data_IF_450039825067
#
_entry.id   IF_450039825067
#
_cell.length_a   1.000
_cell.length_b   1.000
_cell.length_c   1.000
_cell.angle_alpha   90.00
_cell.angle_beta   90.00
_cell.angle_gamma   90.00
#
_symmetry.space_group_name_H-M   'P 1'
#
loop_
_entity.id
_entity.type
_entity.pdbx_description
1 polymer ?
#
# COMPACT_ATOMS: atom_id res chain seq x y z
N UNK A 1 15.97 -8.08 -9.45
CA UNK A 1 15.91 -7.35 -8.70
C UNK A 1 16.14 -6.08 -9.36
N UNK A 2 15.10 -5.19 -9.96
CA UNK A 2 15.81 -4.14 -10.67
C UNK A 2 15.70 -3.26 -9.82
N UNK A 3 17.27 -1.75 -9.77
CA UNK A 3 17.44 -1.78 -11.39
C UNK A 3 19.01 -2.43 -11.61
N UNK A 4 19.52 -3.08 -10.75
CA UNK A 4 20.93 -3.18 -10.24
C UNK A 4 21.06 -5.19 -11.42
N UNK A 5 19.75 -5.53 -11.44
CA UNK A 5 19.98 -7.11 -12.07
C UNK A 5 19.92 -8.08 -10.90
N UNK A 6 19.87 -8.12 -9.79
CA UNK A 6 20.98 -8.93 -8.92
C UNK A 6 19.58 -9.95 -8.80
N UNK A 7 19.82 -11.12 -8.69
CA UNK A 7 19.32 -12.59 -8.96
C UNK A 7 18.72 -12.58 -7.69
N UNK A 8 17.38 -12.50 -7.05
CA UNK A 8 16.57 -13.38 -6.24
C UNK A 8 16.63 -14.03 -5.60
N UNK A 9 17.34 -15.12 -5.13
CA UNK A 9 16.70 -16.46 -4.43
C UNK A 9 16.27 -16.65 -3.73
N UNK A 10 15.18 -17.97 -2.77
CA UNK A 10 15.20 -18.11 -1.60
C UNK A 10 16.27 -17.84 -0.51
N UNK A 11 17.23 -17.98 -1.11
CA UNK A 11 18.97 -18.19 -0.21
C UNK A 11 19.08 -16.43 0.33
N UNK A 12 18.97 -15.94 -0.80
CA UNK A 12 19.28 -14.50 -0.81
C UNK A 12 17.77 -13.29 -0.11
N UNK A 13 17.10 -13.69 -0.48
CA UNK A 13 15.66 -13.51 0.12
C UNK A 13 15.59 -13.74 1.53
N UNK A 14 16.02 -15.09 2.46
CA UNK A 14 16.36 -15.72 3.59
C UNK A 14 17.74 -15.03 4.44
N UNK A 15 18.49 -14.65 4.20
CA UNK A 15 19.39 -13.82 4.46
C UNK A 15 19.53 -12.42 4.94
N UNK A 16 18.20 -11.68 3.79
CA UNK A 16 17.72 -10.80 3.88
C UNK A 16 16.76 -10.17 5.12
N UNK A 17 15.68 -11.26 4.95
CA UNK A 17 15.34 -11.86 6.60
C UNK A 17 15.62 -11.82 7.59
N UNK A 18 16.76 -12.79 7.99
CA UNK A 18 17.62 -13.10 8.95
C UNK A 18 18.41 -11.47 9.66
N UNK A 19 18.93 -10.87 8.41
CA UNK A 19 19.87 -9.93 8.64
C UNK A 19 18.33 -8.42 9.30
N UNK A 20 16.96 -8.85 8.92
CA UNK A 20 16.11 -7.90 9.28
C UNK A 20 15.42 -8.78 10.63
N UNK A 21 15.81 -9.15 11.32
CA UNK A 21 15.80 -9.79 12.68
C UNK A 21 14.11 -10.60 12.72
N UNK A 22 13.83 -11.11 10.79
CA UNK A 22 13.08 -12.14 11.23
C UNK A 22 13.00 -13.78 11.80
N UNK A 23 11.74 -13.96 12.10
CA UNK A 23 11.56 -15.25 12.73
C UNK A 23 11.46 -16.31 11.77
N UNK A 24 11.98 -17.57 11.38
CA UNK A 24 11.22 -18.41 10.59
C UNK A 24 10.03 -18.18 9.74
N UNK A 25 9.19 -18.13 11.26
CA UNK A 25 7.96 -18.25 10.39
C UNK A 25 7.29 -16.98 10.01
N UNK A 26 8.34 -15.76 9.51
CA UNK A 26 7.67 -14.78 9.21
C UNK A 26 8.29 -14.87 7.28
N UNK A 27 9.29 -16.17 7.10
CA UNK A 27 9.64 -15.76 5.86
C UNK A 27 8.76 -16.19 4.52
N UNK A 28 7.86 -16.85 5.01
CA UNK A 28 6.68 -17.52 4.01
C UNK A 28 5.95 -16.20 3.48
N UNK A 29 5.75 -14.84 4.48
CA UNK A 29 5.24 -13.60 4.18
C UNK A 29 6.18 -12.80 3.40
N UNK A 30 7.76 -13.06 4.00
CA UNK A 30 8.51 -11.70 3.17
C UNK A 30 8.72 -12.55 1.77
N UNK A 31 8.63 -13.55 1.62
CA UNK A 31 8.68 -14.53 0.26
C UNK A 31 7.78 -14.34 -0.79
N UNK A 32 6.60 -14.24 -0.24
CA UNK A 32 5.38 -14.01 -0.94
C UNK A 32 5.23 -12.07 -1.44
N UNK A 33 5.99 -11.22 -0.48
CA UNK A 33 5.91 -9.85 -0.49
C UNK A 33 7.16 -9.59 -1.50
N UNK A 34 8.42 -10.02 -1.87
CA UNK A 34 9.42 -10.13 -2.28
C UNK A 34 8.87 -10.45 -3.96
N UNK A 35 8.02 -11.83 -4.25
CA UNK A 35 6.75 -11.71 -5.19
C UNK A 35 6.44 -10.81 -5.83
N UNK A 36 5.66 -10.11 -4.82
CA UNK A 36 5.06 -8.64 -5.36
C UNK A 36 5.55 -7.84 -5.78
N UNK A 37 6.31 -7.41 -4.82
CA UNK A 37 7.46 -6.20 -5.48
C UNK A 37 8.43 -6.31 -7.01
N UNK A 38 8.41 -7.60 -7.39
CA UNK A 38 9.00 -8.06 -8.63
C UNK A 38 7.70 -8.71 -9.30
N UNK A 39 6.54 -8.22 -9.16
CA UNK A 39 5.38 -8.49 -9.79
C UNK A 39 5.60 -7.12 -11.15
N UNK A 40 6.15 -7.31 -12.91
CA UNK A 40 6.01 -5.95 -13.46
C UNK A 40 5.18 -5.23 -13.12
N UNK A 41 4.06 -5.53 -12.71
CA UNK A 41 3.10 -4.59 -12.55
C UNK A 41 3.41 -3.18 -11.63
N UNK A 42 3.98 -3.72 -10.52
CA UNK A 42 4.61 -3.04 -9.45
C UNK A 42 5.96 -1.91 -10.00
N UNK A 43 6.85 -2.19 -11.35
CA UNK A 43 7.36 -1.42 -11.65
C UNK A 43 8.21 -1.14 -10.77
N UNK A 44 9.33 -1.79 -10.17
CA UNK A 44 10.35 -2.10 -8.96
C UNK A 44 11.30 -0.95 -9.37
N UNK A 45 12.17 -1.21 -10.60
CA UNK A 45 12.97 0.23 -11.08
C UNK A 45 12.69 1.37 -11.10
N UNK A 46 11.18 1.87 -11.28
CA UNK A 46 10.66 3.04 -10.98
C UNK A 46 10.35 3.88 -9.50
N UNK A 47 9.73 2.48 -9.24
CA UNK A 47 9.99 2.87 -7.18
C UNK A 47 11.19 2.99 -6.80
N UNK A 48 12.16 2.33 -7.03
CA UNK A 48 13.58 2.42 -6.54
C UNK A 48 14.36 4.08 -7.12
N UNK A 49 14.38 4.35 -8.48
CA UNK A 49 14.75 5.22 -9.02
C UNK A 49 14.01 6.46 -8.95
N UNK A 50 13.06 7.16 -8.55
CA UNK A 50 12.29 8.25 -8.53
C UNK A 50 12.83 8.86 -7.44
N UNK A 51 12.95 10.33 -7.47
CA UNK A 51 13.29 11.60 -6.69
C UNK A 51 11.76 11.78 -5.75
N UNK A 52 10.75 10.74 -6.10
CA UNK A 52 9.60 10.99 -4.61
C UNK A 52 10.00 9.58 -3.59
N UNK A 53 9.03 9.93 -3.13
CA UNK A 53 9.40 9.33 -1.34
C UNK A 53 8.37 8.35 -1.31
N UNK A 54 8.68 7.12 -2.33
CA UNK A 54 7.51 5.99 -2.36
C UNK A 54 8.18 5.01 -1.51
N UNK A 55 7.22 3.87 -0.73
CA UNK A 55 7.49 2.90 0.05
C UNK A 55 6.69 1.69 -0.49
N UNK A 56 7.07 0.26 -0.42
CA UNK A 56 6.12 -0.65 -0.58
C UNK A 56 5.39 -0.54 0.86
N UNK A 57 4.34 -0.42 0.59
CA UNK A 57 3.19 -0.86 1.73
C UNK A 57 2.49 -1.92 1.80
N UNK A 58 3.30 -2.81 2.39
CA UNK A 58 2.82 -4.45 2.87
C UNK A 58 1.39 -4.61 3.84
N UNK A 59 0.37 -5.04 3.04
CA UNK A 59 -0.83 -5.60 3.48
C UNK A 59 -0.98 -7.15 3.58
N UNK A 60 -1.01 -7.87 5.28
CA UNK A 60 -0.69 -8.99 5.62
C UNK A 60 -2.47 -9.15 5.55
N UNK A 61 -2.88 -10.37 4.92
CA UNK A 61 -4.12 -10.59 5.50
C UNK A 61 -4.28 -12.36 5.69
N UNK A 62 -5.43 -12.67 5.96
CA UNK A 62 -6.09 -14.45 6.69
C UNK A 62 -5.12 -14.83 7.79
N UNK A 63 -5.30 -15.72 8.12
CA UNK A 63 -5.12 -16.95 9.13
C UNK A 63 -3.78 -16.04 9.82
N UNK A 64 -2.64 -16.62 8.72
CA UNK A 64 -1.37 -16.58 9.05
C UNK A 64 -0.91 -14.80 9.91
N UNK A 65 -1.64 -14.21 9.50
CA UNK A 65 -1.19 -12.94 10.09
C UNK A 65 -1.42 -12.86 11.75
N UNK A 66 -2.48 -13.52 12.43
CA UNK A 66 -2.96 -14.07 13.64
C UNK A 66 -1.72 -15.48 13.81
N UNK A 67 -1.47 -16.03 13.40
CA UNK A 67 -0.42 -17.22 13.41
C UNK A 67 0.79 -16.47 14.00
N UNK A 68 1.62 -15.43 13.40
CA UNK A 68 2.99 -14.74 13.50
C UNK A 68 2.91 -14.07 13.78
N UNK A 69 1.89 -13.48 14.42
CA UNK A 69 1.20 -12.13 15.34
C UNK A 69 2.00 -10.46 14.36
N UNK A 70 1.72 -10.69 13.12
CA UNK A 70 1.19 -9.27 12.07
C UNK A 70 -0.04 -8.61 12.81
N UNK A 71 0.75 -7.42 13.55
CA UNK A 71 -0.10 -6.93 14.20
C UNK A 71 -1.14 -5.70 13.03
N UNK A 72 -2.51 -6.07 13.37
CA UNK A 72 -3.52 -5.28 12.90
C UNK A 72 -4.31 -4.12 14.15
N UNK A 73 -4.03 -4.18 15.12
CA UNK A 73 -4.65 -3.05 16.38
C UNK A 73 -3.58 -1.93 16.57
N UNK A 74 -3.74 -1.82 18.09
CA UNK A 74 -2.37 -0.57 18.30
C UNK A 74 -1.64 -0.39 17.91
N UNK A 75 -1.50 0.84 17.22
CA UNK A 75 0.09 0.97 16.72
C UNK A 75 0.63 -0.01 15.39
N UNK A 76 -0.98 -0.35 14.59
CA UNK A 76 -0.62 -1.17 13.73
C UNK A 76 0.49 -0.70 12.30
N UNK A 77 0.74 0.73 12.20
CA UNK A 77 2.06 1.04 11.51
C UNK A 77 3.02 2.16 12.61
N UNK A 78 2.72 1.65 13.72
CA UNK A 78 3.80 2.14 14.74
C UNK A 78 5.09 1.02 15.19
N UNK A 79 5.59 1.19 16.18
CA UNK A 79 6.92 0.80 16.49
C UNK A 79 6.21 -0.61 17.61
N UNK A 80 7.38 -1.44 17.88
CA UNK A 80 6.53 -2.04 19.22
C UNK A 80 5.97 -3.93 18.77
N UNK A 81 5.95 -4.09 17.36
CA UNK A 81 5.39 -5.29 16.59
C UNK A 81 6.53 -5.82 16.19
N UNK A 82 7.17 -6.83 16.24
CA UNK A 82 8.59 -7.26 15.78
C UNK A 82 8.16 -7.92 14.62
N UNK A 83 6.85 -8.78 14.32
CA UNK A 83 6.75 -9.08 13.09
C UNK A 83 6.81 -7.88 11.81
N UNK A 84 6.12 -6.89 12.01
CA UNK A 84 5.33 -6.01 10.97
C UNK A 84 7.05 -5.28 10.75
N UNK A 85 7.64 -4.86 11.29
CA UNK A 85 9.04 -3.76 11.37
C UNK A 85 9.85 -5.32 11.14
N UNK A 86 9.93 -6.22 10.98
CA UNK A 86 11.09 -7.44 10.52
C UNK A 86 10.56 -7.62 9.42
N UNK A 87 8.72 -7.68 9.18
CA UNK A 87 8.95 -7.97 7.20
C UNK A 87 9.04 -6.82 6.27
N UNK A 88 8.42 -5.98 6.83
CA UNK A 88 9.13 -4.81 6.42
C UNK A 88 10.36 -4.09 5.81
N UNK A 89 10.96 -4.34 6.79
CA UNK A 89 12.67 -4.60 6.32
C UNK A 89 13.30 -5.35 6.05
N UNK A 90 12.78 -6.99 6.08
CA UNK A 90 13.26 -7.47 5.01
C UNK A 90 13.23 -7.04 3.54
N UNK A 91 11.90 -6.76 3.36
CA UNK A 91 11.42 -6.10 1.82
C UNK A 91 12.69 -5.13 1.36
N UNK A 92 12.55 -3.88 2.17
CA UNK A 92 13.62 -3.16 1.61
C UNK A 92 15.27 -3.79 1.62
N UNK A 93 15.29 -4.77 2.66
CA UNK A 93 17.06 -5.47 2.18
C UNK A 93 17.04 -5.72 1.24
N UNK A 94 15.72 -6.62 0.54
CA UNK A 94 15.70 -6.88 -0.57
C UNK A 94 16.55 -6.00 -1.77
N UNK A 95 15.35 -5.04 -1.84
CA UNK A 95 15.55 -4.15 -2.64
C UNK A 95 16.86 -3.36 -2.46
N UNK A 96 17.64 -3.11 -1.35
CA UNK A 96 18.91 -2.65 -1.24
C UNK A 96 20.13 -3.37 -1.79
N UNK A 97 20.25 -4.58 -1.12
CA UNK A 97 20.98 -5.91 -1.03
C UNK A 97 21.25 -6.19 -2.65
N UNK A 98 19.61 -6.47 -3.44
CA UNK A 98 19.94 -7.02 -4.45
C UNK A 98 19.49 -6.75 -6.23
N UNK A 99 18.92 -5.36 -5.19
CA UNK A 99 18.64 -4.31 -6.60
C UNK A 99 19.45 -3.01 -6.35
N UNK A 100 19.77 -2.84 -5.26
CA UNK A 100 21.08 -1.67 -5.14
C UNK A 100 20.49 -0.08 -4.72
N UNK A 101 19.33 -0.46 -4.02
CA UNK A 101 18.21 0.56 -3.91
C UNK A 101 18.93 1.90 -3.01
N UNK A 102 19.80 1.54 -2.36
CA UNK A 102 20.87 2.32 -1.62
C UNK A 102 20.92 3.81 -1.91
N UNK A 103 20.10 4.86 -0.65
CA UNK A 103 20.21 6.45 -1.02
C UNK A 103 21.92 6.97 -1.86
N UNK A 104 21.38 7.82 -3.13
CA UNK A 104 22.42 8.02 -3.36
C UNK A 104 23.30 7.44 -4.46
N UNK A 105 23.13 5.68 -4.57
CA UNK A 105 23.47 5.15 -5.13
C UNK A 105 22.88 5.23 -6.57
N UNK A 106 21.81 4.37 -6.13
CA UNK A 106 20.51 3.76 -7.29
C UNK A 106 18.72 4.42 -6.80
N UNK A 107 18.48 4.83 -5.23
CA UNK A 107 17.51 4.95 -4.69
C UNK A 107 18.14 7.32 -5.02
N UNK A 108 17.62 7.86 -5.80
CA UNK A 108 17.57 9.15 -5.08
C UNK A 108 16.70 10.11 -5.10
N UNK A 109 15.26 9.15 -4.69
CA UNK A 109 14.47 10.23 -3.35
C UNK A 109 15.02 11.32 -2.54
N UNK A 110 14.85 12.56 -3.28
CA UNK A 110 15.33 13.88 -2.60
C UNK A 110 15.40 13.45 -0.79
N UNK A 111 13.81 13.41 -0.67
CA UNK A 111 13.92 13.45 1.32
C UNK A 111 14.33 12.13 1.71
N UNK A 112 12.95 11.15 0.86
CA UNK A 112 12.84 9.62 1.58
C UNK A 112 11.42 10.23 2.64
N UNK A 113 11.04 9.28 3.03
CA UNK A 113 10.15 8.87 3.88
C UNK A 113 10.78 7.70 4.92
N UNK A 114 9.79 7.89 6.42
CA UNK A 114 10.26 7.19 7.27
C UNK A 114 9.79 5.57 7.08
N UNK A 115 8.43 5.45 6.42
CA UNK A 115 7.97 3.99 5.53
C UNK A 115 9.14 3.14 4.65
N UNK A 116 9.82 4.14 4.38
CA UNK A 116 11.37 3.08 3.74
C UNK A 116 12.65 2.01 4.28
N UNK A 117 12.17 2.69 5.69
CA UNK A 117 12.65 1.83 6.79
C UNK A 117 11.79 0.06 6.75
N UNK A 118 10.60 0.02 7.41
CA UNK A 118 9.73 -0.43 7.19
C UNK A 118 8.12 0.18 7.24
N UNK A 119 7.47 -1.16 6.31
CA UNK A 119 5.74 0.25 6.27
C UNK A 119 5.12 -1.51 5.70
N UNK A 120 4.69 -1.79 7.30
CA UNK A 120 3.80 -3.35 7.00
C UNK A 120 3.15 -3.16 8.01
N UNK A 121 1.77 -3.91 7.81
CA UNK A 121 0.60 -4.00 8.86
C UNK A 121 -0.36 -5.48 8.37
N UNK A 122 -0.94 -5.96 9.45
CA UNK A 122 -2.09 -6.65 9.13
C UNK A 122 -3.43 -5.81 8.94
N UNK A 123 -4.59 -6.35 7.89
CA UNK A 123 -5.52 -6.23 8.15
C UNK A 123 -6.25 -6.26 9.38
N UNK A 124 -7.09 -5.58 10.11
CA UNK A 124 -7.83 -6.33 11.11
C UNK A 124 -9.03 -7.39 10.65
N UNK A 125 -8.94 -7.91 10.82
CA UNK A 125 -10.09 -9.73 10.22
C UNK A 125 -10.85 -10.59 11.95
N UNK A 126 -11.79 -10.69 11.50
CA UNK A 126 -12.78 -11.22 12.56
C UNK A 126 -14.12 -10.21 13.26
N UNK A 127 -13.42 -9.31 13.93
CA UNK A 127 -14.07 -7.99 14.63
C UNK A 127 -14.82 -7.11 13.46
N UNK A 128 -14.62 -6.86 12.79
CA UNK A 128 -14.78 -6.17 11.46
C UNK A 128 -16.29 -6.49 10.89
N UNK A 129 -16.68 -5.56 10.27
CA UNK A 129 -17.93 -5.52 9.95
C UNK A 129 -17.84 -5.99 8.01
N UNK A 130 -17.00 -5.90 7.92
CA UNK A 130 -16.56 -6.48 5.75
C UNK A 130 -15.88 -7.16 5.72
N UNK A 131 -16.10 -8.16 4.58
CA UNK A 131 -15.10 -9.49 4.22
C UNK A 131 -13.77 -8.61 3.99
N UNK A 132 -12.77 -9.28 5.11
CA UNK A 132 -11.10 -8.84 4.48
C UNK A 132 -10.40 -8.38 3.20
N UNK A 133 -9.69 -7.38 2.58
CA UNK A 133 -8.99 -6.92 1.37
C UNK A 133 -8.76 -8.75 0.46
N UNK A 134 -8.20 -9.76 1.24
CA UNK A 134 -8.53 -10.75 0.32
C UNK A 134 -9.10 -11.67 -0.33
N UNK A 135 -10.58 -11.17 0.58
CA UNK A 135 -11.98 -11.73 0.14
C UNK A 135 -12.50 -11.36 -0.66
N UNK A 136 -12.54 -9.56 -0.91
CA UNK A 136 -13.21 -8.67 -1.65
C UNK A 136 -11.79 -8.87 -2.74
N UNK A 137 -11.01 -9.17 -3.19
CA UNK A 137 -10.30 -9.36 -4.00
C UNK A 137 -10.04 -11.07 -4.91
N UNK A 138 -11.00 -11.94 -4.43
CA UNK A 138 -11.48 -13.19 -5.22
C UNK A 138 -10.65 -14.24 -4.08
N UNK A 139 -9.65 -14.50 -3.04
CA UNK A 139 -9.10 -15.48 -2.58
C UNK A 139 -10.68 -15.56 -1.36
N UNK A 140 -9.61 -17.03 -1.04
CA UNK A 140 -10.75 -17.76 -0.17
C UNK A 140 -10.51 -17.44 1.43
N UNK A 141 -11.33 -17.74 2.31
CA UNK A 141 -11.11 -16.83 3.53
C UNK A 141 -10.20 -17.76 4.50
N UNK A 142 -9.39 -19.00 3.88
CA UNK A 142 -9.02 -19.72 4.79
C UNK A 142 -7.61 -19.45 4.19
N UNK A 143 -7.69 -19.05 3.23
CA UNK A 143 -6.13 -18.59 2.60
C UNK A 143 -5.00 -17.36 3.34
N UNK A 144 -4.26 -16.93 3.12
CA UNK A 144 -3.38 -16.16 3.31
C UNK A 144 -2.52 -15.40 2.24
N UNK A 145 -3.38 -14.05 2.27
CA UNK A 145 -2.22 -13.22 1.45
C UNK A 145 -1.14 -12.13 1.66
N UNK A 146 -0.53 -11.34 0.65
CA UNK A 146 -0.07 -10.46 0.97
C UNK A 146 -0.12 -9.51 0.03
N UNK A 147 -1.00 -7.94 0.01
CA UNK A 147 -1.15 -6.83 -1.01
C UNK A 147 -0.35 -5.43 -0.60
N UNK A 148 0.61 -5.52 -1.53
CA UNK A 148 1.21 -4.07 -2.08
C UNK A 148 1.01 -3.60 -2.38
N UNK A 149 1.16 -1.90 -2.29
CA UNK A 149 0.51 -0.46 -2.50
C UNK A 149 2.28 0.03 -2.93
N UNK A 150 2.21 1.04 -3.73
CA UNK A 150 3.31 2.14 -3.40
C UNK A 150 3.12 3.31 -2.90
N UNK A 151 2.85 3.10 -1.41
CA UNK A 151 2.47 4.35 -0.46
C UNK A 151 3.80 5.33 -0.86
N UNK A 152 3.51 6.94 -1.02
CA UNK A 152 4.53 7.77 -0.89
C UNK A 152 4.49 8.73 0.77
N UNK A 153 3.39 8.03 1.31
CA UNK A 153 3.53 8.77 2.57
C UNK A 153 2.41 7.81 3.16
N UNK A 154 2.54 8.25 4.78
CA UNK A 154 1.09 7.83 5.75
C UNK A 154 0.54 9.47 6.16
N UNK A 155 -0.24 9.05 5.56
CA UNK A 155 -1.31 10.63 6.55
C UNK A 155 -2.31 10.31 7.49
N UNK A 156 -1.94 10.72 8.62
CA UNK A 156 -2.60 10.15 10.10
C UNK A 156 -3.89 11.54 9.68
N UNK A 157 -5.36 11.39 9.96
CA UNK A 157 -6.59 11.66 9.90
C UNK A 157 -7.20 11.28 11.29
N UNK A 158 -7.50 12.50 11.77
CA UNK A 158 -8.87 12.22 12.95
C UNK A 158 -9.68 13.06 12.55
N UNK A 159 -10.90 11.80 13.02
CA UNK A 159 -12.50 12.36 12.13
C UNK A 159 -12.94 11.27 11.46
N UNK A 160 -13.91 11.54 10.48
CA UNK A 160 -14.91 11.29 9.87
C UNK A 160 -14.49 10.89 8.39
N UNK A 161 -15.18 10.21 7.59
CA UNK A 161 -15.16 10.04 6.24
C UNK A 161 -15.05 11.81 5.65
N UNK A 162 -15.25 12.79 6.14
CA UNK A 162 -15.57 13.98 5.31
C UNK A 162 -14.27 14.33 5.72
N UNK A 163 -13.06 14.30 7.17
CA UNK A 163 -12.14 14.51 6.99
C UNK A 163 -10.61 13.83 6.50
N UNK A 164 -11.36 12.62 6.17
CA UNK A 164 -10.45 11.25 5.76
C UNK A 164 -10.64 12.11 3.94
N UNK A 165 -11.79 12.17 3.50
CA UNK A 165 -11.87 12.86 2.32
C UNK A 165 -11.33 14.36 1.87
N UNK A 166 -11.44 15.19 2.62
CA UNK A 166 -10.40 16.60 2.57
C UNK A 166 -8.83 16.21 2.70
N UNK A 167 -8.37 15.29 3.36
CA UNK A 167 -6.99 14.96 3.33
C UNK A 167 -6.66 14.38 1.18
N UNK A 168 -7.72 13.39 1.20
CA UNK A 168 -7.42 12.25 0.48
C UNK A 168 -7.42 13.39 -1.33
N UNK A 169 -8.66 14.71 -1.01
CA UNK A 169 -8.27 15.61 -2.04
C UNK A 169 -7.15 16.42 -1.90
N UNK A 170 -6.40 17.16 -0.45
CA UNK A 170 -5.61 18.28 -0.49
C UNK A 170 -4.06 17.52 -0.68
N UNK A 171 -4.05 16.19 -0.56
CA UNK A 171 -2.70 15.27 -0.56
C UNK A 171 -3.10 14.44 -1.88
N UNK A 172 -3.94 14.80 -2.84
CA UNK A 172 -3.74 13.81 -3.89
C UNK A 172 -2.50 13.58 -4.76
N UNK A 173 -2.06 12.25 -5.13
CA UNK A 173 -0.34 12.52 -5.79
C UNK A 173 -0.99 12.82 -7.20
N UNK A 174 -0.20 13.84 -8.02
CA UNK A 174 -0.39 14.36 -9.44
C UNK A 174 0.30 13.79 -10.41
N UNK A 175 0.82 12.60 -9.58
CA UNK A 175 2.11 11.40 -10.76
C UNK A 175 1.17 10.63 -10.38
N UNK A 176 0.07 10.43 -9.44
CA UNK A 176 -0.63 9.49 -9.11
C UNK A 176 -1.77 9.58 -10.27
N UNK A 177 -2.07 10.77 -10.42
CA UNK A 177 -3.62 11.37 -11.14
C UNK A 177 -3.08 10.66 -13.03
N UNK A 178 -1.68 11.49 -13.01
CA UNK A 178 -1.14 11.51 -14.40
C UNK A 178 -1.40 10.13 -14.60
N UNK A 179 -0.72 9.48 -14.12
CA UNK A 179 -0.62 7.67 -13.76
C UNK A 179 -1.97 6.60 -13.47
N UNK A 180 -3.01 7.37 -13.16
CA UNK A 180 -3.66 6.16 -12.83
C UNK A 180 -3.44 5.32 -11.36
N UNK A 181 -2.56 6.29 -10.60
CA UNK A 181 -2.22 5.23 -9.29
C UNK A 181 -3.41 5.25 -8.34
N UNK A 182 -3.42 3.84 -7.50
CA UNK A 182 -3.68 3.01 -6.84
C UNK A 182 -3.34 3.72 -5.22
N UNK A 183 -4.37 4.37 -4.53
CA UNK A 183 -3.90 4.79 -3.54
C UNK A 183 -4.55 4.04 -2.30
N UNK A 184 -4.15 4.25 -0.89
CA UNK A 184 -4.54 3.32 0.58
C UNK A 184 -5.12 4.28 1.44
N UNK A 185 -6.12 3.41 1.55
CA UNK A 185 -6.62 4.31 2.83
C UNK A 185 -7.42 2.92 4.11
N UNK A 186 -6.91 3.38 4.95
CA UNK A 186 -6.60 2.81 6.52
C UNK A 186 -7.49 3.12 6.98
N UNK A 187 -8.36 2.48 7.75
CA UNK A 187 -9.93 2.97 8.17
C UNK A 187 -10.37 2.46 9.66
N UNK A 188 -10.04 3.39 10.88
CA UNK A 188 -10.08 2.95 11.90
C UNK A 188 -11.48 1.78 12.19
N UNK A 189 -11.51 0.77 13.22
CA UNK A 189 -12.15 -0.28 13.37
C UNK A 189 -13.54 0.57 13.48
N UNK A 190 -13.29 1.38 14.82
CA UNK A 190 -14.37 2.01 15.19
C UNK A 190 -15.25 2.69 13.92
N UNK A 191 -15.17 3.77 13.10
CA UNK A 191 -15.99 4.32 12.47
C UNK A 191 -16.16 3.32 11.12
N UNK A 192 -15.82 1.93 11.07
CA UNK A 192 -15.95 1.07 9.96
C UNK A 192 -16.96 0.67 10.80
N UNK A 193 -17.33 0.19 11.95
CA UNK A 193 -18.58 -0.49 12.72
C UNK A 193 -19.52 0.56 12.35
N UNK A 194 -19.41 1.57 12.73
CA UNK A 194 -20.44 2.52 12.48
C UNK A 194 -20.96 3.19 11.69
N UNK A 195 -20.15 3.09 10.64
CA UNK A 195 -20.83 3.33 8.92
C UNK A 195 -21.71 1.69 8.76
N UNK A 196 -21.26 0.51 8.76
CA UNK A 196 -21.54 -0.50 8.76
C UNK A 196 -23.14 -1.10 9.65
N UNK A 197 -23.45 -0.29 10.85
CA UNK A 197 -24.19 -0.07 11.68
C UNK A 197 -25.41 0.56 11.11
N UNK A 198 -24.87 1.82 10.19
CA UNK A 198 -25.80 2.62 9.38
C UNK A 198 -26.15 2.10 8.18
N UNK A 199 -25.83 0.89 8.13
CA UNK A 199 -26.30 -0.26 7.18
C UNK A 199 -25.01 0.30 5.84
N UNK A 200 -24.03 0.78 5.84
CA UNK A 200 -23.13 1.11 4.15
C UNK A 200 -22.35 0.00 4.30
N UNK A 201 -22.18 0.01 3.46
CA UNK A 201 -21.32 -1.50 2.55
C UNK A 201 -19.45 -0.83 2.45
N UNK A 202 -19.08 -1.68 2.21
CA UNK A 202 -16.99 -1.32 2.00
C UNK A 202 -16.91 -0.33 0.71
N UNK A 203 -18.08 -0.64 -0.52
CA UNK A 203 -18.21 0.09 -1.99
C UNK A 203 -18.92 1.73 -1.12
N UNK A 204 -19.64 1.80 -0.55
CA UNK A 204 -20.44 3.24 -0.48
C UNK A 204 -19.29 3.84 0.66
N UNK A 205 -18.28 3.25 1.39
CA UNK A 205 -17.39 4.11 1.90
C UNK A 205 -16.03 4.55 0.73
N UNK A 206 -15.52 4.01 0.10
CA UNK A 206 -14.92 4.16 -1.14
C UNK A 206 -15.24 4.97 -2.46
N UNK A 207 -17.49 4.82 -2.19
CA UNK A 207 -17.71 5.92 -3.34
C UNK A 207 -17.90 7.56 -2.69
N UNK A 208 -18.12 7.64 -1.63
CA UNK A 208 -18.40 8.53 -0.75
C UNK A 208 -16.85 9.05 -1.31
N UNK A 209 -15.56 8.81 -0.22
CA UNK A 209 -14.46 8.94 -0.21
C UNK A 209 -13.65 9.48 -2.26
N UNK A 210 -14.59 8.84 -2.74
CA UNK A 210 -13.66 9.09 -4.28
C UNK A 210 -15.06 10.51 -4.59
N UNK A 211 -15.97 10.61 -4.34
CA UNK A 211 -16.76 11.83 -4.39
C UNK A 211 -16.45 12.79 -3.49
N UNK A 212 -15.82 12.71 -2.75
CA UNK A 212 -15.48 14.54 -1.83
C UNK A 212 -14.19 14.42 -1.79
N UNK A 213 -13.36 13.24 -2.09
CA UNK A 213 -11.65 13.53 -2.09
C UNK A 213 -11.37 13.60 -3.25
N UNK A 214 -11.38 15.26 -3.76
CA UNK A 214 -11.11 15.63 -5.05
C UNK A 214 -10.43 16.69 -4.78
N UNK A 215 -8.94 16.90 -5.87
CA UNK A 215 -7.98 18.20 -6.08
C UNK A 215 -9.53 19.52 -6.61
N UNK A 216 -9.18 20.23 -6.45
CA UNK A 216 -9.74 21.45 -6.88
C UNK A 216 -8.96 21.85 -8.31
N UNK A 217 -9.47 21.73 -9.53
CA UNK A 217 -8.75 22.02 -10.73
C UNK A 217 -8.14 23.18 -11.17
N UNK A 218 -8.49 24.16 -10.32
CA UNK A 218 -7.52 25.52 -10.01
C UNK A 218 -6.38 25.06 -9.86
N UNK A 219 -5.71 24.41 -8.49
CA UNK A 219 -4.96 23.76 -7.58
C UNK A 219 -4.20 23.07 -8.66
N UNK A 220 -4.99 22.06 -9.44
CA UNK A 220 -4.21 21.17 -10.22
C UNK A 220 -3.54 22.06 -11.83
N UNK A 221 -3.94 23.20 -12.09
CA UNK A 221 -3.84 23.99 -13.23
C UNK A 221 -2.82 24.80 -12.99
N UNK A 222 -2.21 25.03 -11.50
CA UNK A 222 -1.79 26.09 -10.87
C UNK A 222 0.04 25.40 -10.34
N UNK A 223 -0.57 23.91 -10.49
CA UNK A 223 0.71 22.90 -9.93
C UNK A 223 2.15 23.00 -10.75
N UNK A 224 3.10 22.59 -10.39
CA UNK A 224 4.44 22.65 -11.34
C UNK A 224 4.27 21.73 -12.51
N UNK A 225 3.48 20.75 -11.83
CA UNK A 225 4.23 19.68 -12.92
C UNK A 225 3.05 19.70 -14.02
N UNK A 226 1.81 20.29 -14.18
CA UNK A 226 0.86 20.85 -14.98
C UNK A 226 1.53 21.49 -15.98
N UNK A 227 2.21 22.76 -15.87
CA UNK A 227 3.21 22.86 -16.75
C UNK A 227 4.47 22.54 -17.04
N UNK A 228 4.93 21.09 -16.33
CA UNK A 228 5.72 20.56 -16.95
C UNK A 228 5.95 19.26 -17.83
N UNK A 229 4.60 19.03 -17.42
CA UNK A 229 4.13 17.93 -18.60
C UNK A 229 2.60 18.69 -19.69
N UNK A 230 2.96 17.81 -20.81
CA UNK A 230 2.30 18.31 -22.10
C UNK A 230 0.60 17.82 -21.46
N UNK A 231 -0.21 18.31 -22.00
CA UNK A 231 -1.42 18.64 -21.86
C UNK A 231 -2.09 17.29 -22.10
N UNK A 232 -1.65 17.01 -23.57
CA UNK A 232 -1.97 15.41 -23.94
C UNK A 232 -1.27 13.88 -23.19
N UNK A 233 -0.54 14.26 -22.54
CA UNK A 233 0.08 13.07 -21.72
C UNK A 233 -0.87 12.97 -20.32
N UNK A 234 -1.80 13.99 -20.04
CA UNK A 234 -2.92 13.99 -18.79
C UNK A 234 -3.96 12.39 -19.24
N UNK A 235 -3.78 11.82 -18.38
CA UNK A 235 -4.95 10.81 -18.80
C UNK A 235 -6.78 11.94 -19.12
N UNK A 236 -7.33 11.41 -19.63
CA UNK A 236 -8.57 12.15 -21.00
C UNK A 236 -9.38 12.15 -19.30
N UNK A 237 -9.81 11.10 -18.67
CA UNK A 237 -10.47 11.32 -17.12
C UNK A 237 -10.18 12.51 -16.50
N UNK A 238 -9.42 12.53 -15.85
CA UNK A 238 -8.19 13.58 -15.42
C UNK A 238 -8.62 15.21 -16.01
N UNK A 239 -8.46 15.33 -17.37
CA UNK A 239 -8.82 16.36 -17.80
C UNK A 239 -10.37 16.80 -18.00
N UNK A 240 -11.08 15.81 -18.39
CA UNK A 240 -12.31 15.92 -18.36
C UNK A 240 -13.32 16.05 -16.80
N UNK A 241 -13.05 15.71 -15.93
CA UNK A 241 -12.71 16.00 -14.68
C UNK A 241 -12.35 17.31 -13.87
N UNK A 242 -11.53 17.86 -14.59
CA UNK A 242 -10.78 19.46 -14.42
C UNK A 242 -11.98 20.38 -15.16
N UNK A 243 -12.47 19.73 -16.23
CA UNK A 243 -13.87 20.93 -16.60
C UNK A 243 -14.49 21.20 -15.67
N UNK A 244 -15.12 19.84 -15.15
CA UNK A 244 -16.21 19.71 -14.23
C UNK A 244 -15.69 20.80 -12.82
N UNK A 245 -14.60 21.28 -12.35
CA UNK A 245 -14.10 22.23 -11.73
C UNK A 245 -13.27 20.76 -10.68
N UNK A 246 -13.03 19.99 -10.42
CA UNK A 246 -12.26 19.33 -9.46
C UNK A 246 -11.90 17.71 -9.76
N UNK A 247 -10.94 17.34 -9.60
CA UNK A 247 -10.76 16.20 -10.25
C UNK A 247 -10.41 14.75 -9.19
N UNK A 248 -10.59 13.89 -9.29
CA UNK A 248 -11.11 12.51 -7.95
C UNK A 248 -9.02 12.69 -8.24
N UNK A 249 -9.09 11.70 -6.53
CA UNK A 249 -7.49 11.67 -6.67
C UNK A 249 -6.70 10.10 -7.45
N UNK A 250 -7.98 9.10 -7.96
CA UNK A 250 -8.02 8.11 -8.34
C UNK A 250 -9.16 8.19 -9.74
N UNK A 251 -8.74 7.19 -10.25
CA UNK A 251 -9.50 6.84 -11.79
C UNK A 251 -11.28 6.53 -11.40
N UNK A 252 -10.72 5.63 -10.45
CA UNK A 252 -12.69 4.68 -10.13
C UNK A 252 -12.51 4.75 -8.55
N UNK A 253 -13.32 4.75 -7.92
CA UNK A 253 -13.66 4.03 -6.52
C UNK A 253 -12.91 2.72 -6.27
N UNK A 254 -12.96 1.76 -7.34
CA UNK A 254 -12.15 0.69 -6.88
C UNK A 254 -10.61 0.63 -7.08
N UNK A 255 -9.93 1.67 -6.86
CA UNK A 255 -8.87 2.27 -6.63
C UNK A 255 -8.00 2.90 -5.35
N UNK A 256 -9.58 3.14 -4.91
CA UNK A 256 -9.23 3.05 -3.10
C UNK A 256 -8.68 2.04 -2.79
N UNK A 257 -7.82 1.28 -2.40
CA UNK A 257 -7.18 0.28 -1.40
C UNK A 257 -8.17 0.50 -0.19
N UNK A 258 -8.75 0.33 0.08
CA UNK A 258 -9.54 0.43 1.92
C UNK A 258 -9.18 -1.18 2.65
N UNK A 259 -8.57 -0.70 3.89
CA UNK A 259 -8.30 -1.66 4.87
C UNK A 259 -8.86 -1.63 6.32
N UNK A 260 -8.98 -2.31 7.04
CA UNK A 260 -9.30 -2.15 8.66
C UNK A 260 -7.90 -1.90 9.32
N UNK A 261 -7.88 -1.08 9.90
CA UNK A 261 -7.15 -1.35 10.96
C UNK A 261 -6.55 -0.09 11.94
N UNK A 262 -5.57 -0.99 13.07
CA UNK A 262 -5.63 0.04 14.44
C UNK A 262 -6.55 0.08 15.66
N UNK A 263 -6.35 0.90 16.49
CA UNK A 263 -7.24 0.45 17.57
C UNK A 263 -8.72 0.81 17.56
N UNK A 264 -9.83 0.35 18.32
CA UNK A 264 -10.54 0.41 18.30
C UNK A 264 -11.72 1.60 19.26
N UNK A 265 -11.30 3.17 19.19
CA UNK A 265 -11.74 4.35 19.56
C UNK A 265 -12.57 4.91 19.25
N UNK A 266 -13.26 5.61 20.40
CA UNK A 266 -14.05 6.27 19.86
C UNK A 266 -13.66 8.07 19.11
N UNK A 267 -12.12 8.25 19.41
CA UNK A 267 -11.90 8.93 18.49
C UNK A 267 -10.86 8.16 17.23
N UNK A 268 -11.73 8.36 16.70
CA UNK A 268 -11.03 7.01 14.99
C UNK A 268 -9.40 7.91 14.70
N UNK A 269 -8.99 6.81 14.46
CA UNK A 269 -7.84 7.43 13.48
C UNK A 269 -7.48 6.73 12.49
N UNK A 270 -7.48 7.47 11.21
CA UNK A 270 -7.13 6.89 10.12
C UNK A 270 -6.29 7.52 9.11
N UNK A 271 -5.95 6.78 8.11
CA UNK A 271 -4.85 7.11 7.97
C UNK A 271 -4.64 6.97 5.87
N UNK A 272 -4.60 8.03 5.43
CA UNK A 272 -4.45 8.28 3.65
C UNK A 272 -3.06 7.80 2.81
N UNK A 273 -3.08 6.63 2.21
CA UNK A 273 -1.86 6.90 1.82
C UNK A 273 -1.87 6.84 0.16
N UNK A 274 -1.41 8.26 -0.47
CA UNK A 274 -0.96 8.51 -1.53
C UNK A 274 -0.71 7.21 -1.95
N UNK A 275 -0.78 7.62 -3.98
CA UNK A 275 -0.24 6.60 -4.42
C UNK A 275 1.18 6.98 -5.58
N UNK A 276 1.95 6.77 -6.13
CA UNK A 276 2.58 7.01 -6.93
C UNK A 276 2.48 5.73 -7.86
N UNK A 277 2.14 6.40 -9.08
CA UNK A 277 1.80 5.99 -10.20
C UNK A 277 2.70 5.45 -11.44
N UNK A 278 2.98 4.73 -12.29
CA UNK A 278 3.61 4.03 -13.33
C UNK A 278 3.48 2.25 -13.39
N UNK A 279 2.90 1.51 -14.07
CA UNK A 279 1.39 1.38 -14.73
C UNK A 279 0.45 2.03 -13.25
N UNK A 280 -0.92 1.71 -12.99
CA UNK A 280 -1.46 1.55 -12.25
C UNK A 280 -1.79 0.08 -11.15
N UNK A 281 -0.71 -0.01 -10.00
CA UNK A 281 -0.78 -0.97 -9.10
C UNK A 281 -1.12 -1.33 -7.85
N UNK A 282 -1.49 -2.34 -7.76
CA UNK A 282 -1.79 -3.19 -6.45
C UNK A 282 -2.00 -4.92 -6.58
N UNK A 283 -0.70 -5.30 -6.26
CA UNK A 283 -0.29 -6.80 -6.32
C UNK A 283 -0.53 -7.64 -5.18
N UNK A 284 -1.52 -8.59 -5.36
CA UNK A 284 -1.39 -9.55 -4.23
C UNK A 284 -1.11 -10.59 -5.00
N UNK A 285 -0.70 -11.67 -3.77
CA UNK A 285 0.30 -12.85 -4.02
C UNK A 285 -0.63 -13.68 -2.99
N UNK A 286 -0.99 -15.10 -2.88
CA UNK A 286 -0.70 -16.10 -1.84
C UNK A 286 0.24 -16.48 -1.15
N UNK A 287 0.24 -16.48 0.32
CA UNK A 287 1.01 -16.58 1.14
C UNK A 287 1.07 -18.53 1.35
N UNK A 288 2.38 -19.40 0.61
CA UNK A 288 2.11 -20.56 0.76
C UNK A 288 2.37 -20.99 2.65
N UNK A 289 1.54 -21.90 3.37
CA UNK A 289 1.60 -22.42 4.37
C UNK A 289 3.21 -22.99 4.79
N UNK A 290 3.75 -22.49 5.61
CA UNK A 290 5.15 -22.88 6.18
C UNK A 290 5.51 -24.41 6.08
N UNK A 291 3.73 -25.64 6.03
CA UNK A 291 4.24 -26.92 5.94
C UNK A 291 4.13 -26.75 4.48
N UNK A 292 3.89 -26.05 3.27
CA UNK A 292 4.37 -26.45 1.94
C UNK A 292 5.68 -25.81 1.78
N UNK A 293 7.15 -25.38 2.27
CA UNK A 293 8.10 -25.41 1.88
C UNK A 293 8.73 -26.25 1.67
N UNK A 294 8.43 -27.66 2.34
CA UNK A 294 9.21 -28.69 2.25
C UNK A 294 8.80 -29.52 0.91
N UNK A 295 8.46 -28.61 -0.28
CA UNK A 295 8.60 -29.41 -1.65
C UNK A 295 9.37 -28.66 -2.50
N UNK A 296 10.27 -29.28 -3.61
CA UNK A 296 11.26 -28.22 -4.66
C UNK A 296 9.69 -27.41 -4.99
N UNK A 297 10.85 -26.09 -4.76
CA UNK A 297 10.45 -24.25 -5.46
C UNK A 297 10.87 -24.84 -7.02
N UNK A 298 10.11 -25.58 -8.17
CA UNK A 298 10.46 -25.54 -8.99
C UNK A 298 9.93 -24.66 -9.74
N UNK A 299 11.03 -23.35 -10.49
CA UNK A 299 11.00 -22.30 -11.31
C UNK A 299 10.62 -22.43 -12.96
N UNK A 300 9.09 -22.22 -12.93
CA UNK A 300 8.38 -22.17 -14.38
C UNK A 300 8.02 -20.30 -14.63
#
# INVERSE_FOLDING_TARGET
VEPLGGVATVEKVAASAVMAGCRPAYFPVVLAAVQAILDPAFNLRGVQTTDENVAPLIVVNGPIARRIGVNAGWGALGPGWPANAAIGRAVRLVMNNLGGGWPGAVSFAGLGQPGRFSLCLAEREGDTPWPPLHVELGYRPDQSTVTVLRAETVINVTGGLDEVASVIGSAASLFGILHSGKAGVILSPFTARRLAGDGWTRADVRRRLFERGRLPAEVWRRSWIHGAVRGSEWPEWARHAAENGSIPAVREPDDLTLVVAGADLPIPQHAYCPAWGHPPCRVTQLISSPDALDGPVTAG
#
